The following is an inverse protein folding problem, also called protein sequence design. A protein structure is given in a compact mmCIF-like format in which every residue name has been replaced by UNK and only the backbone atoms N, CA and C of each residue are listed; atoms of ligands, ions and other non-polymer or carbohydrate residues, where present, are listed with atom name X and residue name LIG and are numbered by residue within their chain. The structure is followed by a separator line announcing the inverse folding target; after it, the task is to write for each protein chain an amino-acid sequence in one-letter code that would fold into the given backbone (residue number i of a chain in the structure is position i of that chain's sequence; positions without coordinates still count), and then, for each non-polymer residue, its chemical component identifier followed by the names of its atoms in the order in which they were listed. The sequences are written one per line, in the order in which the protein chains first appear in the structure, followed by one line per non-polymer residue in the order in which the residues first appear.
data_IF_475462081374
#
_entry.id   IF_475462081374
#
_cell.length_a   1.000
_cell.length_b   1.000
_cell.length_c   1.000
_cell.angle_alpha   90.00
_cell.angle_beta   90.00
_cell.angle_gamma   90.00
#
_symmetry.space_group_name_H-M   'P 1'
#
loop_
_entity.id
_entity.type
_entity.pdbx_description
1 polymer ?
#
# COMPACT_ATOMS: atom_id res chain seq x y z
N UNK A 1 21.97 9.81 -5.85
CA UNK A 1 21.38 10.20 -7.21
C UNK A 1 21.18 11.66 -6.53
N UNK A 2 20.82 12.98 -7.33
CA UNK A 2 20.31 14.12 -6.79
C UNK A 2 19.44 14.61 -7.68
N UNK A 3 18.28 14.33 -7.70
CA UNK A 3 16.96 14.61 -8.48
C UNK A 3 15.62 14.31 -7.57
N UNK A 4 14.77 14.51 -7.66
CA UNK A 4 13.59 14.67 -7.31
C UNK A 4 12.71 13.44 -7.04
N UNK A 5 12.46 13.01 -5.61
CA UNK A 5 11.89 11.92 -5.21
C UNK A 5 10.39 12.22 -5.84
N UNK A 6 9.56 11.56 -6.47
CA UNK A 6 8.75 12.02 -7.09
C UNK A 6 7.41 11.35 -5.70
N UNK A 7 6.45 11.95 -6.29
CA UNK A 7 5.01 11.41 -6.10
C UNK A 7 4.83 10.62 -7.13
N UNK A 8 3.49 9.31 -7.17
CA UNK A 8 3.08 8.57 -8.02
C UNK A 8 1.53 8.76 -7.67
N UNK A 9 0.84 9.46 -8.48
CA UNK A 9 -1.05 9.97 -8.44
C UNK A 9 -1.29 10.14 -9.47
N UNK A 10 -2.46 9.89 -9.69
CA UNK A 10 -3.31 9.62 -10.68
C UNK A 10 -2.70 9.08 -12.10
N UNK A 11 -1.90 8.36 -11.62
CA UNK A 11 -1.32 7.14 -12.82
C UNK A 11 -0.14 7.36 -13.35
N UNK A 12 0.69 8.48 -12.89
CA UNK A 12 1.56 8.85 -13.12
C UNK A 12 2.63 9.33 -12.57
N UNK A 13 3.93 9.27 -12.46
CA UNK A 13 5.08 10.48 -11.95
C UNK A 13 5.03 11.74 -12.25
N UNK A 14 5.02 12.17 -10.69
CA UNK A 14 5.28 13.99 -10.85
C UNK A 14 6.01 14.32 -9.60
N UNK A 15 6.54 15.46 -9.89
CA UNK A 15 7.72 16.30 -8.69
C UNK A 15 6.66 17.03 -8.27
N UNK A 16 6.73 17.72 -7.06
CA UNK A 16 5.99 19.11 -6.57
C UNK A 16 6.91 19.89 -7.30
N UNK A 17 5.93 20.83 -6.86
CA UNK A 17 6.06 22.62 -7.84
C UNK A 17 7.24 22.84 -7.16
N UNK A 18 7.98 22.85 -5.96
CA UNK A 18 8.72 23.64 -4.99
C UNK A 18 9.55 22.53 -4.19
N UNK A 19 10.44 22.96 -3.34
CA UNK A 19 11.03 22.10 -2.61
C UNK A 19 11.09 22.24 -0.97
N UNK A 20 10.27 20.96 -0.94
CA UNK A 20 9.25 21.73 1.15
C UNK A 20 10.95 21.06 1.81
N UNK A 21 11.44 19.65 1.36
CA UNK A 21 12.59 18.81 1.92
C UNK A 21 13.34 18.83 1.28
N UNK A 22 14.45 18.51 1.81
CA UNK A 22 15.95 17.70 1.58
C UNK A 22 16.32 16.67 2.01
N UNK A 23 15.46 15.30 1.65
CA UNK A 23 16.18 14.07 2.13
C UNK A 23 17.60 13.65 1.91
N UNK A 24 18.25 13.29 2.97
CA UNK A 24 19.93 13.55 3.16
C UNK A 24 19.61 11.90 3.83
N UNK A 25 20.90 11.29 3.94
CA UNK A 25 21.65 10.42 3.89
C UNK A 25 21.75 10.50 5.15
N UNK A 26 21.11 9.52 6.31
CA UNK A 26 21.69 9.90 7.53
C UNK A 26 23.27 9.79 7.98
N UNK A 27 24.07 8.56 7.67
CA UNK A 27 24.81 8.46 8.08
C UNK A 27 26.30 9.79 7.67
N UNK A 28 26.22 10.04 6.56
CA UNK A 28 27.13 10.96 5.92
C UNK A 28 26.61 12.52 5.58
N UNK A 29 24.98 12.70 5.57
CA UNK A 29 24.55 14.04 5.61
C UNK A 29 24.77 14.32 4.38
N UNK A 30 24.69 13.51 3.29
CA UNK A 30 24.82 13.99 1.67
C UNK A 30 23.78 14.24 1.44
N UNK A 31 22.68 14.87 0.53
CA UNK A 31 22.10 15.20 -0.14
C UNK A 31 21.29 13.94 -1.06
N UNK A 32 20.49 12.97 -0.63
CA UNK A 32 19.92 11.66 -1.25
C UNK A 32 19.20 12.85 -2.90
N UNK A 33 17.68 13.27 -2.35
CA UNK A 33 17.37 13.88 -2.78
C UNK A 33 16.63 15.36 -2.74
N UNK A 34 15.36 15.72 -3.26
CA UNK A 34 14.19 16.53 -2.75
C UNK A 34 13.11 16.35 -2.99
N UNK A 35 12.33 16.39 -1.62
CA UNK A 35 10.79 16.10 -1.79
C UNK A 35 9.71 17.22 -1.46
N UNK A 36 8.78 16.94 -2.09
CA UNK A 36 7.28 18.12 -2.19
C UNK A 36 6.10 17.21 -2.53
N UNK A 37 5.06 17.94 -2.10
CA UNK A 37 3.53 17.34 -2.32
C UNK A 37 2.86 18.56 -2.69
N UNK A 38 3.68 20.15 -2.93
CA UNK A 38 3.17 21.28 -3.40
C UNK A 38 2.34 21.41 -4.70
N UNK A 39 1.44 21.77 -4.96
CA UNK A 39 0.40 21.74 -6.13
C UNK A 39 -0.19 20.96 -6.63
N UNK A 40 -0.33 19.30 -5.79
CA UNK A 40 -1.43 18.25 -5.76
C UNK A 40 -2.30 18.56 -5.32
N UNK A 41 -3.19 18.51 -6.30
CA UNK A 41 -4.76 18.21 -6.05
C UNK A 41 -5.28 16.81 -5.13
N UNK A 42 -5.27 17.35 -3.43
CA UNK A 42 -5.50 15.82 -3.19
C UNK A 42 -7.23 15.35 -3.12
N UNK A 43 -8.27 16.31 -3.59
CA UNK A 43 -9.11 15.91 -4.13
C UNK A 43 -9.28 14.79 -5.31
N UNK A 44 -8.42 15.25 -6.35
CA UNK A 44 -8.34 14.50 -7.14
C UNK A 44 -7.32 12.95 -7.38
N UNK A 45 -6.93 13.48 -6.35
CA UNK A 45 -5.92 12.05 -5.78
C UNK A 45 -7.28 11.54 -5.15
N UNK A 46 -7.77 11.22 -4.24
CA UNK A 46 -8.65 10.75 -4.03
C UNK A 46 -9.79 10.03 -4.72
N UNK A 47 -10.22 11.15 -4.88
CA UNK A 47 -11.67 10.70 -6.74
C UNK A 47 -10.54 9.67 -7.32
N UNK A 48 -9.67 9.97 -8.56
CA UNK A 48 -9.01 8.76 -8.93
C UNK A 48 -8.96 7.37 -8.38
N UNK A 49 -8.40 7.03 -6.74
CA UNK A 49 -8.32 6.26 -5.93
C UNK A 49 -9.63 5.43 -5.85
N UNK A 50 -10.68 6.60 -5.50
CA UNK A 50 -12.30 5.62 -5.60
C UNK A 50 -12.94 5.03 -6.71
N UNK A 51 -12.58 5.80 -7.97
CA UNK A 51 -12.76 5.55 -9.26
C UNK A 51 -12.27 4.38 -10.03
N UNK A 52 -11.29 4.12 -9.89
CA UNK A 52 -9.97 3.08 -10.81
C UNK A 52 -9.79 2.27 -9.69
N UNK A 53 -8.93 2.29 -8.77
CA UNK A 53 -8.19 0.76 -8.01
C UNK A 53 -9.32 0.62 -7.17
N UNK A 54 -10.32 1.66 -6.65
CA UNK A 54 -11.73 1.27 -5.87
C UNK A 54 -12.78 -0.13 -6.34
N UNK A 55 -12.88 0.75 -8.18
CA UNK A 55 -13.86 -0.44 -8.73
C UNK A 55 -13.14 -1.59 -8.94
N UNK A 56 -11.89 -1.49 -9.51
CA UNK A 56 -11.07 -2.60 -9.83
C UNK A 56 -11.28 -3.74 -8.69
N UNK A 57 -10.66 -3.25 -7.63
CA UNK A 57 -10.81 -4.06 -6.56
C UNK A 57 -11.84 -4.84 -5.79
N UNK A 58 -12.86 -3.56 -5.97
CA UNK A 58 -14.24 -4.06 -5.50
C UNK A 58 -15.04 -5.85 -6.22
N UNK A 59 -14.25 -5.47 -7.84
CA UNK A 59 -14.82 -6.22 -9.01
C UNK A 59 -14.00 -7.97 -8.52
N UNK A 60 -12.80 -7.63 -8.02
CA UNK A 60 -12.00 -9.11 -7.67
C UNK A 60 -12.57 -9.61 -6.32
N UNK A 61 -13.09 -11.26 -6.08
CA UNK A 61 -13.19 -11.73 -5.39
C UNK A 61 -12.06 -11.86 -4.12
N UNK A 62 -12.41 -12.17 -2.89
CA UNK A 62 -11.39 -12.11 -1.61
C UNK A 62 -10.08 -12.53 -2.09
N UNK A 63 -10.57 -14.16 -2.76
CA UNK A 63 -9.69 -15.15 -2.98
C UNK A 63 -8.26 -14.48 -4.16
N UNK A 64 -9.20 -13.71 -4.84
CA UNK A 64 -8.33 -13.23 -6.24
C UNK A 64 -7.24 -11.90 -5.38
N UNK A 65 -7.84 -10.86 -4.92
CA UNK A 65 -7.09 -10.25 -4.36
C UNK A 65 -6.38 -10.85 -3.05
N UNK A 66 -6.35 -11.48 -2.82
CA UNK A 66 -5.13 -12.62 -1.39
C UNK A 66 -4.19 -13.15 -2.71
N UNK A 67 -4.59 -13.64 -4.04
CA UNK A 67 -3.58 -14.11 -4.69
C UNK A 67 -2.79 -13.02 -5.50
N UNK A 68 -3.11 -11.76 -5.57
CA UNK A 68 -2.33 -10.58 -6.17
C UNK A 68 -1.52 -10.34 -4.82
N UNK A 69 -1.99 -10.40 -4.01
CA UNK A 69 -1.04 -10.08 -2.56
C UNK A 69 0.43 -11.19 -2.37
N UNK A 70 -0.20 -12.24 -2.98
CA UNK A 70 0.97 -13.02 -3.01
C UNK A 70 1.87 -12.67 -3.96
N UNK A 71 1.35 -12.70 -5.08
CA UNK A 71 2.13 -12.63 -6.27
C UNK A 71 3.51 -11.21 -5.89
N UNK A 72 2.20 -10.39 -5.30
CA UNK A 72 3.27 -8.93 -4.77
C UNK A 72 4.47 -8.94 -4.09
N UNK A 73 4.07 -10.01 -2.73
CA UNK A 73 4.86 -10.45 -1.95
C UNK A 73 6.31 -11.11 -2.75
N UNK A 74 6.12 -12.14 -3.64
CA UNK A 74 7.17 -12.78 -3.93
C UNK A 74 7.89 -11.97 -5.13
N UNK A 75 7.45 -11.08 -5.84
CA UNK A 75 7.83 -10.03 -6.45
C UNK A 75 8.71 -9.32 -5.73
N UNK A 76 8.44 -8.55 -4.53
CA UNK A 76 9.33 -7.75 -3.86
C UNK A 76 10.61 -8.39 -2.94
N UNK A 77 10.11 -9.52 -2.49
CA UNK A 77 10.92 -10.28 -2.43
C UNK A 77 12.05 -11.02 -2.98
N UNK A 78 11.96 -11.35 -4.58
CA UNK A 78 13.03 -10.90 -5.32
C UNK A 78 13.77 -9.90 -5.79
N UNK A 79 13.04 -8.77 -5.26
CA UNK A 79 14.32 -7.32 -5.56
C UNK A 79 14.78 -6.88 -3.90
N UNK A 80 14.74 -7.77 -2.99
CA UNK A 80 14.80 -7.31 -1.22
C UNK A 80 16.68 -6.81 -1.51
N UNK A 81 17.43 -7.13 -2.51
CA UNK A 81 18.53 -6.60 -1.68
C UNK A 81 19.22 -5.24 -2.67
N UNK A 82 18.27 -4.83 -3.37
CA UNK A 82 18.27 -3.54 -3.81
C UNK A 82 17.45 -2.56 -2.97
N UNK A 83 16.57 -2.93 -2.13
CA UNK A 83 15.95 -1.86 -0.76
C UNK A 83 17.10 -2.09 0.46
N UNK A 84 17.75 -3.19 0.76
CA UNK A 84 18.69 -3.30 1.85
C UNK A 84 19.91 -1.90 1.43
N UNK A 85 20.16 -1.82 -0.36
CA UNK A 85 21.16 -1.22 -0.43
C UNK A 85 21.13 0.29 0.03
N UNK A 86 19.54 0.41 -0.25
CA UNK A 86 18.92 1.67 -0.46
C UNK A 86 18.78 2.20 1.37
N UNK A 87 18.36 1.14 1.72
CA UNK A 87 17.67 1.31 3.50
C UNK A 87 19.13 1.59 3.97
N UNK A 88 20.49 1.69 3.95
CA UNK A 88 21.49 1.55 4.68
C UNK A 88 21.69 3.47 4.54
N UNK A 89 21.02 4.11 3.44
CA UNK A 89 20.96 5.42 3.41
C UNK A 89 20.15 6.27 4.78
N UNK A 90 19.49 5.53 5.54
CA UNK A 90 18.35 5.62 6.34
C UNK A 90 19.13 5.46 7.63
N UNK A 91 20.41 5.64 7.96
CA UNK A 91 21.14 4.75 8.88
C UNK A 91 20.54 3.38 10.19
N UNK A 92 19.76 2.54 9.20
CA UNK A 92 19.47 1.20 9.60
C UNK A 92 20.55 0.92 10.02
N UNK A 93 20.51 -0.33 11.07
CA UNK A 93 21.72 -1.80 10.44
C UNK A 93 21.06 -2.52 9.72
N UNK A 94 21.91 -3.44 9.66
CA UNK A 94 21.60 -4.88 8.75
C UNK A 94 20.22 -5.34 9.09
N UNK A 95 20.13 -5.64 10.45
CA UNK A 95 19.17 -6.09 11.02
C UNK A 95 17.66 -6.01 11.40
N UNK A 96 18.08 -4.40 11.60
CA UNK A 96 17.07 -3.64 11.79
C UNK A 96 16.32 -3.12 9.70
N UNK A 97 16.80 -3.16 9.16
CA UNK A 97 16.40 -3.33 7.54
C UNK A 97 16.12 -4.19 6.92
N UNK A 98 16.41 -5.58 7.47
CA UNK A 98 15.69 -7.23 8.01
C UNK A 98 14.57 -7.39 8.09
N UNK A 99 14.03 -6.42 9.70
CA UNK A 99 12.91 -6.83 9.85
C UNK A 99 11.93 -5.63 9.07
N UNK A 100 12.22 -4.48 8.53
CA UNK A 100 11.52 -3.47 8.01
C UNK A 100 10.94 -4.07 6.84
N UNK A 101 12.58 -4.44 5.67
CA UNK A 101 11.90 -5.43 4.39
C UNK A 101 11.22 -6.57 4.53
N UNK A 102 11.95 -7.46 5.18
CA UNK A 102 11.43 -8.21 4.97
C UNK A 102 10.13 -9.04 6.15
N UNK A 103 10.40 -8.15 6.87
CA UNK A 103 9.12 -8.25 7.86
C UNK A 103 8.06 -7.79 7.31
N UNK A 104 7.50 -6.90 6.47
CA UNK A 104 6.88 -5.53 6.01
C UNK A 104 6.25 -7.12 5.02
N UNK A 105 7.69 -7.75 3.94
CA UNK A 105 6.89 -8.28 2.84
C UNK A 105 6.23 -10.11 3.50
N UNK A 106 6.75 -9.97 4.35
CA UNK A 106 6.02 -11.31 5.37
C UNK A 106 4.66 -10.97 6.07
N UNK A 107 3.80 -9.52 5.90
CA UNK A 107 2.82 -9.07 6.40
C UNK A 107 2.00 -9.62 5.16
N UNK A 108 2.41 -9.10 3.21
CA UNK A 108 1.88 -9.27 2.47
C UNK A 108 1.59 -11.03 1.77
N UNK A 109 2.48 -11.86 2.92
CA UNK A 109 2.06 -13.47 2.60
C UNK A 109 1.03 -14.13 3.76
N UNK A 110 0.91 -13.03 5.12
CA UNK A 110 0.01 -13.50 6.26
C UNK A 110 -1.20 -13.29 5.57
N UNK A 111 -0.95 -11.69 5.03
CA UNK A 111 -2.45 -11.55 4.90
C UNK A 111 -3.74 -12.36 3.29
N UNK A 112 -1.74 -12.35 2.34
CA UNK A 112 -2.37 -13.13 1.46
C UNK A 112 -3.09 -14.74 1.92
N UNK A 113 -3.02 -15.31 3.08
CA UNK A 113 -2.82 -16.55 3.34
C UNK A 113 -4.65 -16.39 3.45
N UNK A 114 -5.14 -15.36 4.17
CA UNK A 114 -6.50 -15.16 4.59
C UNK A 114 -7.21 -15.66 3.39
N UNK A 115 -7.28 -15.59 2.40
CA UNK A 115 -7.85 -16.11 1.06
C UNK A 115 -8.51 -17.54 1.08
N UNK A 116 -8.12 -18.25 2.21
CA UNK A 116 -8.28 -19.81 2.21
C UNK A 116 -9.47 -19.66 3.14
N UNK A 117 -10.12 -18.92 3.91
CA UNK A 117 -11.19 -18.26 4.62
C UNK A 117 -11.43 -18.02 4.35
N UNK A 118 -12.42 -17.59 2.95
CA UNK A 118 -13.15 -16.70 2.39
C UNK A 118 -13.40 -17.62 1.04
N UNK A 119 -14.98 -17.97 0.90
CA UNK A 119 -15.62 -18.18 -0.71
C UNK A 119 -14.93 -17.34 -1.70
N UNK A 120 -15.32 -17.94 -3.05
CA UNK A 120 -14.94 -17.11 -4.27
C UNK A 120 -15.85 -15.81 -4.11
N UNK A 121 -16.41 -15.01 -3.61
CA UNK A 121 -17.22 -14.22 -3.70
C UNK A 121 -16.85 -12.94 -3.79
N UNK A 122 -17.40 -12.01 -3.84
CA UNK A 122 -16.83 -10.11 -4.03
C UNK A 122 -17.10 -9.86 -2.39
N UNK A 123 -18.37 -10.74 -1.53
CA UNK A 123 -18.52 -10.66 -0.27
C UNK A 123 -18.35 -11.61 0.53
N UNK A 124 -18.37 -11.44 1.86
CA UNK A 124 -18.85 -12.47 2.86
C UNK A 124 -20.00 -12.55 3.69
N UNK A 125 -20.57 -14.06 4.17
CA UNK A 125 -21.93 -14.18 4.73
C UNK A 125 -21.36 -14.61 5.81
N UNK A 126 -21.43 -13.89 6.93
CA UNK A 126 -20.92 -13.62 8.22
C UNK A 126 -22.04 -14.51 9.27
N UNK A 127 -21.93 -16.04 9.66
CA UNK A 127 -22.36 -16.47 10.44
C UNK A 127 -23.56 -17.49 9.53
N UNK A 128 -24.43 -17.95 10.52
CA UNK A 128 -26.06 -17.94 10.19
C UNK A 128 -26.87 -17.33 10.08
N UNK A 129 -27.61 -17.71 9.10
CA UNK A 129 -29.17 -16.77 9.40
C UNK A 129 -29.63 -16.99 11.18
N UNK A 130 -29.97 -15.63 11.13
CA UNK A 130 -30.61 -15.29 12.72
C UNK A 130 -32.65 -15.10 12.35
N UNK A 131 -33.31 -15.90 12.89
CA UNK A 131 -34.31 -15.76 13.19
C UNK A 131 -35.35 -14.40 13.68
N UNK A 132 -36.10 -13.44 13.26
CA UNK A 132 -35.84 -12.73 13.60
C UNK A 132 -37.46 -12.71 13.79
N UNK A 133 -38.45 -13.19 13.89
CA UNK A 133 -39.88 -13.76 13.91
C UNK A 133 -40.28 -15.20 14.98
N UNK A 134 -40.88 -14.92 15.59
CA UNK A 134 -41.77 -16.16 16.66
C UNK A 134 -41.83 -17.27 15.38
N UNK A 135 -42.82 -17.38 14.67
CA UNK A 135 -43.00 -18.18 13.32
C UNK A 135 -41.87 -18.49 12.36
N UNK A 136 -40.72 -17.78 12.50
CA UNK A 136 -39.62 -18.04 11.55
C UNK A 136 -40.04 -17.60 9.69
N UNK A 137 -41.13 -16.54 9.72
CA UNK A 137 -41.62 -15.70 8.71
C UNK A 137 -40.48 -14.76 8.41
N UNK A 138 -39.53 -14.34 9.30
CA UNK A 138 -38.60 -13.49 8.63
C UNK A 138 -37.38 -14.16 9.60
N UNK A 139 -36.30 -13.80 9.05
CA UNK A 139 -34.76 -13.71 9.13
C UNK A 139 -33.71 -12.57 8.62
N UNK A 140 -32.57 -12.55 9.60
CA UNK A 140 -31.91 -11.56 9.29
C UNK A 140 -30.29 -12.24 8.64
N UNK A 141 -29.30 -11.92 7.83
CA UNK A 141 -28.08 -12.59 7.69
C UNK A 141 -27.12 -11.10 7.45
N UNK A 142 -26.07 -10.91 8.08
CA UNK A 142 -25.01 -10.43 7.80
C UNK A 142 -24.24 -10.53 6.67
N UNK A 143 -23.92 -9.67 5.79
CA UNK A 143 -23.18 -9.92 4.93
C UNK A 143 -21.90 -8.85 5.17
N UNK A 144 -20.99 -8.64 4.52
CA UNK A 144 -19.78 -8.16 4.85
C UNK A 144 -19.46 -7.38 3.32
N UNK A 145 -19.23 -6.54 3.09
CA UNK A 145 -18.66 -5.60 1.84
C UNK A 145 -17.66 -4.97 1.44
N UNK A 146 -16.89 -4.82 0.86
CA UNK A 146 -15.47 -4.09 0.38
C UNK A 146 -16.47 -2.62 0.95
N UNK A 147 -15.41 -1.58 1.61
CA UNK A 147 -15.93 -0.08 1.98
C UNK A 147 -15.33 0.04 0.45
N UNK A 148 -16.62 1.58 0.46
CA UNK A 148 -16.25 2.61 -0.37
C UNK A 148 -15.18 3.49 -0.21
N UNK A 149 -14.52 4.51 -0.65
CA UNK A 149 -13.18 5.18 -0.32
C UNK A 149 -11.92 4.69 -0.57
N UNK A 150 -11.18 5.54 -0.39
CA UNK A 150 -9.77 5.07 -0.46
C UNK A 150 -9.15 5.35 1.22
N UNK A 151 -8.24 4.23 1.77
CA UNK A 151 -7.40 4.33 2.86
C UNK A 151 -6.02 4.99 3.09
N UNK A 152 -6.18 5.87 3.93
CA UNK A 152 -4.96 7.26 3.71
C UNK A 152 -4.22 6.14 5.06
N UNK A 153 -2.82 6.47 4.48
CA UNK A 153 -1.71 5.63 5.23
C UNK A 153 -0.78 7.04 5.69
N UNK A 154 -0.34 7.07 6.64
CA UNK A 154 0.70 7.91 7.36
C UNK A 154 1.39 7.46 7.80
N UNK A 155 2.86 7.30 7.53
CA UNK A 155 3.62 6.48 7.96
C UNK A 155 5.02 7.19 8.59
N UNK A 156 5.33 6.13 9.41
CA UNK A 156 6.36 7.23 10.09
C UNK A 156 8.20 6.58 9.53
N UNK A 157 8.99 7.18 10.05
CA UNK A 157 10.25 6.90 9.88
C UNK A 157 11.00 6.17 9.66
N UNK A 158 10.69 5.20 10.77
CA UNK A 158 11.81 3.99 11.54
C UNK A 158 11.52 2.70 10.42
N UNK A 159 10.13 2.64 10.14
CA UNK A 159 10.18 1.49 9.38
C UNK A 159 9.06 1.61 7.91
N UNK A 160 10.37 2.25 7.25
CA UNK A 160 9.02 2.89 5.72
C UNK A 160 8.78 1.86 4.78
N UNK A 161 9.32 0.83 4.77
CA UNK A 161 8.89 -0.56 3.85
C UNK A 161 7.62 -1.34 4.73
N UNK A 162 8.10 -1.71 5.84
CA UNK A 162 7.49 -2.35 6.62
C UNK A 162 5.95 -1.51 6.99
N UNK A 163 6.32 -0.17 7.37
CA UNK A 163 4.99 0.56 7.82
C UNK A 163 3.70 0.79 6.50
N UNK A 164 4.44 0.84 5.24
CA UNK A 164 3.59 0.92 3.99
C UNK A 164 3.27 -0.22 3.88
N UNK A 165 3.82 -2.01 3.91
CA UNK A 165 3.53 -3.08 3.02
C UNK A 165 2.55 -3.41 3.98
N UNK A 166 2.51 -3.64 5.51
CA UNK A 166 1.53 -3.75 6.38
C UNK A 166 0.02 -3.53 6.49
N UNK A 167 -0.27 -1.82 6.26
CA UNK A 167 -1.42 -1.46 5.93
C UNK A 167 -1.96 -1.66 4.42
N UNK A 168 -1.02 -1.23 3.55
CA UNK A 168 -1.80 -1.58 2.51
C UNK A 168 -2.02 -3.52 2.25
N UNK A 169 -1.36 -4.39 2.79
CA UNK A 169 -2.14 -5.87 2.67
C UNK A 169 -3.35 -5.67 3.34
N UNK A 170 -4.03 -4.93 4.16
CA UNK A 170 -5.14 -5.08 5.13
C UNK A 170 -6.17 -4.10 4.30
N UNK A 171 -6.01 -3.66 3.45
CA UNK A 171 -7.34 -2.45 2.76
C UNK A 171 -7.45 -3.47 0.97
N UNK A 172 -6.05 -3.57 0.18
CA UNK A 172 -5.92 -4.26 -0.42
C UNK A 172 -6.83 -5.52 -0.67
N UNK A 173 -6.67 -6.58 0.45
CA UNK A 173 -7.01 -7.22 0.55
C UNK A 173 -8.76 -6.85 0.64
N UNK A 174 -9.13 -6.38 1.43
CA UNK A 174 -10.60 -6.03 1.93
C UNK A 174 -10.99 -5.19 0.87
N UNK A 175 -10.40 -5.09 -0.79
CA UNK A 175 -10.65 -4.35 -1.63
C UNK A 175 -10.96 -2.53 -1.99
N UNK A 176 -9.85 -2.01 -0.86
CA UNK A 176 -9.84 -0.37 -0.54
C UNK A 176 -8.46 -0.21 -1.16
N UNK A 177 -8.44 0.97 -2.14
CA UNK A 177 -7.10 1.68 -2.56
C UNK A 177 -6.60 2.24 -1.24
N UNK A 178 -5.24 2.37 -2.03
CA UNK A 178 -4.69 3.15 -0.66
C UNK A 178 -3.89 3.98 -1.12
N UNK A 179 -3.84 5.53 -0.52
CA UNK A 179 -3.08 6.70 -0.95
C UNK A 179 -1.86 6.55 0.39
N UNK A 180 -0.71 6.36 0.31
CA UNK A 180 0.53 6.03 1.23
C UNK A 180 1.00 7.83 1.18
N UNK A 181 1.69 8.36 2.30
CA UNK A 181 2.40 9.31 3.02
C UNK A 181 3.87 8.46 3.73
N UNK A 182 4.71 8.53 3.48
CA UNK A 182 5.54 7.77 3.89
C UNK A 182 6.21 9.45 4.97
N UNK A 183 7.10 9.37 5.93
CA UNK A 183 7.76 10.11 6.13
C UNK A 183 9.00 11.03 5.35
N UNK A 184 8.93 12.10 4.78
CA UNK A 184 9.86 12.85 3.78
C UNK A 184 11.36 12.09 4.67
N UNK A 185 11.73 11.82 5.83
CA UNK A 185 12.80 11.36 6.00
C UNK A 185 13.56 10.53 4.73
N UNK A 186 12.80 9.51 5.05
CA UNK A 186 13.14 7.83 4.45
C UNK A 186 12.31 7.26 3.41
N UNK A 187 11.30 8.65 2.62
CA UNK A 187 10.35 8.90 1.44
C UNK A 187 11.05 8.09 0.13
N UNK A 188 12.78 8.49 0.00
CA UNK A 188 13.39 7.67 -1.32
C UNK A 188 13.47 6.33 -0.89
N UNK A 189 13.25 5.32 0.36
CA UNK A 189 13.07 4.11 -0.18
C UNK A 189 12.26 3.64 -0.04
N UNK A 190 10.92 4.42 0.27
CA UNK A 190 9.55 4.03 -0.17
C UNK A 190 8.67 4.33 -1.50
N UNK A 191 9.22 5.52 -2.32
CA UNK A 191 9.45 5.47 -3.90
C UNK A 191 10.09 4.24 -4.41
N UNK A 192 11.40 3.90 -4.58
CA UNK A 192 12.01 2.49 -4.64
C UNK A 192 11.10 1.30 -4.77
N UNK A 193 10.35 0.99 -3.30
CA UNK A 193 9.55 -0.20 -3.48
C UNK A 193 8.38 0.29 -4.32
N UNK A 194 7.78 1.45 -4.32
CA UNK A 194 6.29 1.54 -5.21
C UNK A 194 6.57 1.90 -6.36
N UNK A 195 7.60 2.10 -6.82
CA UNK A 195 8.51 1.76 -8.17
C UNK A 195 8.15 0.17 -8.31
N UNK A 196 8.55 0.20 -8.16
CA UNK A 196 8.48 -1.95 -8.27
C UNK A 196 7.64 -2.02 -8.31
N UNK A 197 6.49 -2.01 -7.29
CA UNK A 197 4.92 -2.77 -7.48
C UNK A 197 4.36 -1.95 -8.46
N UNK A 198 4.17 -0.65 -9.04
CA UNK A 198 3.69 0.03 -10.14
C UNK A 198 4.44 -0.46 -11.46
N UNK A 199 5.73 -0.84 -11.69
CA UNK A 199 6.25 -1.73 -12.72
C UNK A 199 6.18 -2.98 -12.92
N UNK A 200 5.97 -3.79 -11.97
CA UNK A 200 5.15 -5.02 -12.03
C UNK A 200 3.50 -5.07 -12.14
N UNK A 201 3.39 -4.24 -12.50
CA UNK A 201 1.12 -4.15 -13.25
C UNK A 201 0.61 -5.48 -12.34
N UNK A 202 1.06 -6.19 -10.54
CA UNK A 202 0.37 -7.31 -10.10
C UNK A 202 -0.82 -6.14 -9.88
N UNK A 203 -0.63 -4.96 -9.02
CA UNK A 203 -1.70 -4.27 -9.19
C UNK A 203 -2.54 -3.28 -9.89
N UNK A 204 -3.76 -3.25 -9.77
CA UNK A 204 -4.57 -2.94 -10.41
C UNK A 204 -4.12 -1.20 -11.07
N UNK A 205 -4.40 -0.32 -11.66
CA UNK A 205 -4.59 0.87 -11.82
C UNK A 205 -5.41 1.57 -11.20
N UNK A 206 -4.75 2.59 -10.11
CA UNK A 206 -5.44 3.26 -8.75
C UNK A 206 -5.30 2.88 -7.68
N UNK A 207 -4.75 1.14 -7.38
CA UNK A 207 -5.33 0.57 -6.34
C UNK A 207 -4.16 1.47 -5.43
N UNK A 208 -3.22 1.98 -5.31
CA UNK A 208 -1.63 2.31 -4.90
C UNK A 208 -1.33 3.90 -5.61
N UNK A 209 -1.14 4.55 -4.57
CA UNK A 209 -0.80 6.08 -5.05
C UNK A 209 0.52 6.50 -3.81
N UNK A 210 0.82 7.31 -3.90
CA UNK A 210 1.87 7.76 -3.15
C UNK A 210 2.46 9.24 -3.18
N UNK A 211 2.24 10.01 -2.15
CA UNK A 211 2.54 11.33 -1.82
C UNK A 211 3.41 11.05 -1.07
N UNK A 212 4.98 11.49 -1.13
CA UNK A 212 6.37 11.71 -1.00
C UNK A 212 6.32 12.53 0.08
N UNK A 213 6.08 13.47 -0.13
CA UNK A 213 6.46 15.33 0.78
C UNK A 213 5.01 15.64 1.46
#
# INVERSE_FOLDING_TARGET
MKGDIQNYVLGQWTSGSDTEYDATHAITGEQIGRVSSLGLIYDDILQYGRDKGGKSLREMTFPKRGLMLKALALFLQGKKETYYAVSYATGATRADSWIDIEGGIGNLFTYASLRREFADQSFHIDGAPIKLSQAGTFSGQHIMVPKHGVAVHINSFNFPVWGMLEKIAVNLLAGVPAVVKPSEYTSFLTEIVVRDIIDSRILPEGALQLVSG
#
